data_IF_636435525862
#
_entry.id   IF_636435525862
#
_cell.length_a   1.000
_cell.length_b   1.000
_cell.length_c   1.000
_cell.angle_alpha   90.00
_cell.angle_beta   90.00
_cell.angle_gamma   90.00
#
_symmetry.space_group_name_H-M   'P 1'
#
loop_
_entity.id
_entity.type
_entity.pdbx_description
1 polymer ?
#
# COMPACT_ATOMS: atom_id res chain seq x y z
N UNK A 1 -13.31 15.20 0.26
CA UNK A 1 -12.91 14.05 0.01
C UNK A 1 -11.54 13.81 -0.65
N UNK A 2 -11.47 13.05 -0.27
CA UNK A 2 -9.33 12.71 -1.00
C UNK A 2 -9.44 12.00 -2.25
N UNK A 3 -9.35 12.77 -3.26
CA UNK A 3 -9.14 12.17 -4.38
C UNK A 3 -7.52 11.41 -4.37
N UNK A 4 -7.74 10.15 -4.20
CA UNK A 4 -6.42 9.17 -4.44
C UNK A 4 -6.01 9.20 -5.79
N UNK A 5 -4.89 9.05 -6.14
CA UNK A 5 -4.26 8.93 -7.85
C UNK A 5 -4.22 7.60 -8.05
N UNK A 6 -5.16 7.19 -8.98
CA UNK A 6 -4.98 5.89 -9.71
C UNK A 6 -4.03 5.93 -10.79
N UNK A 7 -3.80 4.16 -11.17
CA UNK A 7 -3.98 3.44 -9.99
C UNK A 7 -3.47 2.66 -8.98
N UNK A 8 -3.69 1.71 -7.96
CA UNK A 8 -3.31 1.72 -6.54
C UNK A 8 -2.25 0.57 -6.62
N UNK A 9 -0.96 0.42 -5.91
CA UNK A 9 -0.36 -0.79 -5.38
C UNK A 9 -0.68 -0.73 -3.90
N UNK A 10 -1.47 -2.31 -3.65
CA UNK A 10 -1.14 -2.10 -1.84
C UNK A 10 -0.25 -2.75 -1.28
N UNK A 11 -0.02 -1.83 -0.43
CA UNK A 11 1.17 -2.04 0.32
C UNK A 11 0.65 -3.33 1.74
N UNK A 12 0.99 -4.90 1.70
CA UNK A 12 1.25 -5.22 2.72
C UNK A 12 1.88 -5.90 3.53
N UNK A 13 3.07 -4.80 3.94
CA UNK A 13 4.21 -5.18 4.78
C UNK A 13 4.41 -6.59 4.84
N UNK A 14 5.10 -6.78 6.18
CA UNK A 14 5.38 -8.25 6.71
C UNK A 14 3.63 -9.01 7.20
N UNK A 15 2.68 -8.51 6.82
CA UNK A 15 1.42 -8.77 7.36
C UNK A 15 1.22 -10.52 7.45
N UNK A 16 0.78 -11.33 8.76
CA UNK A 16 1.08 -12.73 8.84
C UNK A 16 -0.59 -13.20 9.12
N UNK A 17 -1.32 -12.05 9.08
CA UNK A 17 -2.96 -11.91 9.82
C UNK A 17 -3.87 -11.36 8.70
N UNK A 18 -4.60 -11.95 8.07
CA UNK A 18 -5.43 -11.64 6.77
C UNK A 18 -6.46 -10.71 7.62
N UNK A 19 -6.87 -10.95 8.87
CA UNK A 19 -7.95 -9.70 9.57
C UNK A 19 -6.88 -8.13 9.66
N UNK A 20 -5.72 -8.37 9.74
CA UNK A 20 -4.45 -7.06 9.73
C UNK A 20 -4.16 -6.27 8.42
N UNK A 21 -5.43 -7.16 7.75
CA UNK A 21 -5.04 -6.16 5.66
C UNK A 21 -6.68 -5.65 4.99
N UNK A 22 -7.63 -5.56 5.98
CA UNK A 22 -9.02 -5.37 5.83
C UNK A 22 -9.01 -4.26 4.54
N UNK A 23 -8.44 -3.21 4.40
CA UNK A 23 -7.97 -2.58 4.10
C UNK A 23 -7.53 -2.63 2.44
N UNK A 24 -6.73 -3.15 2.36
CA UNK A 24 -5.88 -3.91 1.24
C UNK A 24 -7.19 -4.99 0.74
N UNK A 25 -7.78 -6.07 1.13
CA UNK A 25 -8.93 -6.70 0.57
C UNK A 25 -10.13 -6.11 0.60
N UNK A 26 -10.37 -5.05 1.17
CA UNK A 26 -11.77 -4.10 0.49
C UNK A 26 -11.47 -3.04 -0.39
N UNK A 27 -10.22 -2.98 -0.45
CA UNK A 27 -10.48 -1.92 -1.97
C UNK A 27 -10.11 -2.67 -3.04
N UNK A 28 -9.83 -4.05 -2.68
CA UNK A 28 -9.22 -5.07 -3.45
C UNK A 28 -10.70 -5.64 -4.16
N UNK A 29 -11.65 -5.68 -3.17
CA UNK A 29 -12.73 -6.25 -3.69
C UNK A 29 -13.93 -4.92 -4.11
N UNK A 30 -13.54 -3.93 -3.97
CA UNK A 30 -14.48 -2.59 -4.11
C UNK A 30 -13.66 -1.87 -5.55
N UNK A 31 -12.83 -1.72 -5.60
CA UNK A 31 -11.90 -0.98 -6.75
C UNK A 31 -10.79 -1.62 -7.25
N UNK A 32 -11.03 -3.11 -7.63
CA UNK A 32 -10.05 -3.95 -7.94
C UNK A 32 -9.76 -3.44 -9.12
N UNK A 33 -9.99 -2.97 -10.34
CA UNK A 33 -9.85 -2.63 -11.49
C UNK A 33 -8.95 -1.67 -11.78
N UNK A 34 -8.65 -0.73 -10.31
CA UNK A 34 -7.70 0.33 -9.91
C UNK A 34 -6.51 -0.42 -9.28
N UNK A 35 -6.70 -1.66 -8.91
CA UNK A 35 -5.69 -2.22 -8.19
C UNK A 35 -4.31 -2.51 -9.48
N UNK A 36 -3.20 -1.76 -9.12
CA UNK A 36 -2.40 -2.52 -10.04
C UNK A 36 -1.11 -3.88 -10.06
N UNK A 37 -1.49 -3.82 -8.04
CA UNK A 37 -0.34 -4.80 -7.74
C UNK A 37 -0.54 -4.69 -6.24
N UNK A 38 0.21 -5.62 -5.93
CA UNK A 38 0.38 -5.90 -4.34
C UNK A 38 2.15 -6.08 -4.10
N UNK A 39 2.27 -5.07 -3.06
CA UNK A 39 3.90 -5.23 -2.43
C UNK A 39 3.77 -5.41 -0.97
N UNK A 40 4.45 -7.11 -0.50
CA UNK A 40 4.85 -7.55 0.60
C UNK A 40 5.78 -7.80 0.91
N UNK A 41 7.16 -7.58 2.01
CA UNK A 41 7.73 -8.27 2.17
C UNK A 41 8.16 -9.62 3.16
N UNK A 42 9.36 -10.15 2.50
CA UNK A 42 9.48 -11.83 2.83
C UNK A 42 8.66 -12.35 3.25
N UNK A 43 8.48 -11.70 4.60
CA UNK A 43 8.09 -12.62 6.09
C UNK A 43 6.47 -12.11 5.89
N UNK A 44 5.85 -11.72 4.67
CA UNK A 44 4.48 -11.93 4.77
C UNK A 44 3.80 -13.10 4.14
N UNK A 45 2.70 -13.74 4.89
CA UNK A 45 2.08 -14.62 4.16
C UNK A 45 0.72 -14.60 3.78
N UNK A 46 0.23 -12.97 3.78
CA UNK A 46 -1.02 -12.94 3.48
C UNK A 46 -0.73 -12.22 1.70
N UNK A 47 -1.96 -12.19 1.04
CA UNK A 47 -1.85 -11.82 -0.32
C UNK A 47 -3.12 -11.76 -0.41
N UNK A 48 -3.65 -10.51 -0.87
CA UNK A 48 -5.10 -10.42 -2.26
C UNK A 48 -5.01 -10.66 -3.42
N UNK A 49 -3.90 -11.32 -4.34
CA UNK A 49 -4.09 -12.57 -5.39
C UNK A 49 -3.70 -11.03 -6.19
N UNK A 50 -3.46 -9.82 -6.20
CA UNK A 50 -3.29 -9.64 -7.20
C UNK A 50 -1.15 -9.57 -7.46
N UNK A 51 -1.13 -8.70 -8.65
CA UNK A 51 0.70 -8.90 -8.65
C UNK A 51 1.10 -8.52 -7.85
N UNK A 52 2.32 -8.84 -7.81
CA UNK A 52 3.45 -8.69 -6.87
C UNK A 52 4.32 -7.50 -7.77
N UNK A 53 4.20 -6.21 -7.19
CA UNK A 53 5.13 -5.23 -8.01
C UNK A 53 6.02 -4.63 -6.59
N UNK A 54 7.04 -3.68 -6.96
CA UNK A 54 7.88 -3.21 -6.11
C UNK A 54 7.65 -1.91 -6.19
N UNK A 55 7.56 -0.69 -5.62
CA UNK A 55 6.93 0.52 -6.14
C UNK A 55 7.54 0.93 -7.02
N UNK A 56 8.87 0.93 -7.69
CA UNK A 56 9.41 1.30 -8.51
C UNK A 56 8.87 0.59 -9.86
N UNK A 57 8.49 -1.04 -10.41
CA UNK A 57 8.02 -1.78 -11.10
C UNK A 57 6.43 -0.80 -10.80
N UNK A 58 5.43 -0.52 -10.18
CA UNK A 58 4.76 0.25 -10.53
C UNK A 58 3.99 0.91 -10.82
N UNK A 59 5.23 2.14 -10.43
CA UNK A 59 5.25 3.28 -10.88
C UNK A 59 5.88 3.96 -12.19
N UNK A 60 6.51 2.56 -12.53
CA UNK A 60 6.48 2.28 -14.04
C UNK A 60 6.03 1.32 -14.87
N UNK A 61 4.54 0.81 -14.42
CA UNK A 61 3.51 0.51 -14.96
C UNK A 61 2.12 1.86 -14.94
N UNK A 62 2.63 3.34 -14.30
CA UNK A 62 1.73 4.00 -14.34
C UNK A 62 1.17 4.06 -13.24
N UNK A 63 1.51 3.07 -11.95
CA UNK A 63 0.41 3.68 -10.60
C UNK A 63 0.63 5.11 -10.01
N UNK A 64 -0.08 5.69 -9.43
CA UNK A 64 -0.81 7.02 -8.67
C UNK A 64 -0.29 6.81 -6.92
N UNK A 65 -0.83 6.04 -6.46
CA UNK A 65 -0.54 5.90 -5.10
C UNK A 65 -0.25 4.78 -4.70
N UNK A 66 0.63 4.59 -3.42
CA UNK A 66 0.25 3.30 -2.74
C UNK A 66 -0.29 3.23 -1.46
N UNK A 67 -0.86 2.62 -1.27
CA UNK A 67 -1.83 2.65 0.18
C UNK A 67 -1.37 1.14 0.81
N UNK A 68 -1.37 1.71 2.27
CA UNK A 68 -1.24 1.57 3.19
C UNK A 68 -1.86 0.10 3.72
N UNK A 69 -2.23 -0.93 3.27
CA UNK A 69 -3.59 -2.05 3.62
C UNK A 69 -3.33 -2.68 4.48
N UNK A 70 -2.65 -2.97 5.08
CA UNK A 70 -2.11 -3.36 6.54
C UNK A 70 -2.04 -2.75 8.15
N UNK A 71 -2.45 -3.10 9.12
CA UNK A 71 -2.49 -2.51 10.58
C UNK A 71 -1.54 -2.90 10.92
N UNK A 72 -0.69 -2.07 11.50
CA UNK A 72 0.42 -2.39 12.50
C UNK A 72 -0.27 -2.68 13.84
N UNK A 73 0.87 -3.49 14.33
CA UNK A 73 0.74 -3.80 15.93
C UNK A 73 0.78 -2.13 16.89
N UNK A 74 -0.82 -2.14 17.48
CA UNK A 74 -0.28 -1.10 18.26
C UNK A 74 -0.44 0.48 17.97
N UNK A 75 -0.68 0.36 16.40
CA UNK A 75 -1.28 1.65 15.84
C UNK A 75 -0.03 2.17 14.99
N UNK A 76 1.19 1.71 14.93
CA UNK A 76 2.30 2.45 15.15
C UNK A 76 3.49 1.97 13.73
N UNK A 77 3.47 2.36 13.16
CA UNK A 77 3.91 2.54 11.43
C UNK A 77 5.54 1.69 11.82
N UNK A 78 6.30 0.52 12.04
CA UNK A 78 7.69 -0.33 11.90
C UNK A 78 8.14 0.77 11.02
N UNK A 79 9.53 1.11 11.89
CA UNK A 79 10.74 1.89 10.74
C UNK A 79 11.00 1.01 9.49
N UNK A 80 10.98 0.29 9.40
CA UNK A 80 11.59 -0.64 7.79
C UNK A 80 10.04 -0.70 7.46
N UNK A 81 8.85 0.15 7.12
CA UNK A 81 7.68 0.20 6.76
C UNK A 81 8.04 1.83 5.97
N UNK A 82 8.54 2.24 7.32
CA UNK A 82 8.56 3.78 6.67
C UNK A 82 9.47 4.25 5.76
N UNK A 83 10.67 3.49 5.89
CA UNK A 83 11.55 3.54 4.76
C UNK A 83 11.46 2.97 3.73
N UNK A 84 9.96 1.96 3.44
CA UNK A 84 10.00 1.22 2.33
C UNK A 84 8.79 2.19 1.53
N UNK A 85 7.82 3.23 2.44
CA UNK A 85 6.95 4.21 1.92
C UNK A 85 7.74 5.15 1.22
N UNK A 86 8.92 5.14 2.11
CA UNK A 86 9.49 6.41 2.00
C UNK A 86 10.31 6.16 0.52
N UNK A 87 10.16 5.08 0.24
CA UNK A 87 11.11 5.07 -1.30
C UNK A 87 9.75 4.76 -2.37
N UNK A 88 8.65 4.61 -1.93
CA UNK A 88 7.62 4.82 -2.94
C UNK A 88 7.58 6.27 -3.30
N UNK A 89 7.17 7.13 -2.23
CA UNK A 89 7.47 8.81 -2.19
C UNK A 89 8.92 9.12 -3.91
N UNK A 90 9.69 8.74 -3.38
CA UNK A 90 11.06 8.80 -4.19
C UNK A 90 10.63 8.15 -5.43
N UNK A 91 9.91 7.48 -5.67
CA UNK A 91 9.69 6.76 -7.32
C UNK A 91 8.07 7.74 -7.95
N UNK A 92 7.86 8.76 -7.28
CA UNK A 92 6.45 9.18 -7.81
C UNK A 92 5.31 8.84 -7.22
N UNK A 93 5.02 7.83 -6.47
CA UNK A 93 3.81 7.74 -5.81
C UNK A 93 3.42 8.37 -4.31
N UNK A 94 1.99 8.80 -4.05
CA UNK A 94 1.78 9.41 -3.43
C UNK A 94 1.12 7.92 -2.43
N UNK A 95 1.27 8.26 -0.90
CA UNK A 95 1.78 7.27 0.14
C UNK A 95 0.37 7.78 0.80
N UNK A 96 -0.28 6.76 1.12
CA UNK A 96 -2.36 7.12 1.67
C UNK A 96 -2.07 5.93 2.95
N UNK A 97 -2.10 6.28 4.16
CA UNK A 97 -2.29 5.30 5.25
C UNK A 97 -3.75 6.31 6.00
N UNK A 98 -4.50 5.21 6.19
CA UNK A 98 -5.95 5.62 7.46
C UNK A 98 -5.43 5.23 8.55
N UNK A 99 -3.90 4.75 9.41
CA UNK A 99 -3.85 4.72 10.76
C UNK A 99 -3.41 6.20 11.22
N UNK A 100 -4.46 6.55 12.53
CA UNK A 100 -4.65 7.69 13.37
C UNK A 100 -5.34 8.78 12.37
N UNK A 101 -5.74 8.30 11.57
CA UNK A 101 -6.80 9.04 10.79
C UNK A 101 -6.37 8.92 9.40
N UNK A 102 -7.40 9.85 8.10
CA UNK A 102 -6.54 9.15 6.98
C UNK A 102 -5.19 10.26 6.81
N UNK A 103 -4.04 9.77 5.81
CA UNK A 103 -2.71 10.25 6.03
C UNK A 103 -2.49 10.34 4.10
N UNK A 104 -2.79 11.53 3.93
CA UNK A 104 -2.09 11.53 2.33
C UNK A 104 -0.47 12.19 2.48
N UNK A 105 0.65 11.15 1.99
CA UNK A 105 2.20 12.36 1.96
C UNK A 105 1.72 12.30 0.35
N UNK A 106 2.31 13.33 -0.12
CA UNK A 106 2.41 13.40 -1.71
C UNK A 106 3.57 13.45 -2.54
N UNK A 107 4.03 13.11 -3.07
CA UNK A 107 5.43 12.85 -3.85
C UNK A 107 5.73 14.27 -4.27
N UNK A 108 6.94 14.32 -3.27
CA UNK A 108 7.70 15.68 -3.54
C UNK A 108 7.86 16.05 -5.47
#
# INVERSE_FOLDING_TARGET
MLMLRKPYLLYLGDATLKSDCKTAFGLHDWCGADVIGEWSLPAASVSVGAPRLSPAQAAARGAGSIVVGVAPTGGVLPDHWQDDLESALNVGLDVVSDFGGVRLLRHR
#
